data_IF_170589186368
#
_entry.id   IF_170589186368
#
_cell.length_a   1.000
_cell.length_b   1.000
_cell.length_c   1.000
_cell.angle_alpha   90.00
_cell.angle_beta   90.00
_cell.angle_gamma   90.00
#
_symmetry.space_group_name_H-M   'P 1'
#
loop_
_entity.id
_entity.type
_entity.pdbx_description
1 polymer ?
#
# COMPACT_ATOMS: atom_id res chain seq x y z
N UNK A 1 -3.15 -9.67 24.50
CA UNK A 1 -2.11 -9.28 23.63
C UNK A 1 -2.70 -9.44 22.28
N UNK A 2 -1.94 -8.36 21.74
CA UNK A 2 -1.84 -8.31 20.74
C UNK A 2 -1.00 -9.00 19.53
N UNK A 3 -1.60 -9.76 18.58
CA UNK A 3 -0.65 -9.90 17.28
C UNK A 3 -0.69 -9.20 16.07
N UNK A 4 0.64 -8.81 15.38
CA UNK A 4 0.61 -8.32 14.23
C UNK A 4 1.76 -8.77 13.38
N UNK A 5 1.13 -8.63 12.18
CA UNK A 5 2.69 -9.07 10.87
C UNK A 5 3.08 -7.75 10.53
N UNK A 6 3.84 -6.93 10.03
CA UNK A 6 4.44 -6.39 9.51
C UNK A 6 5.51 -6.56 8.54
N UNK A 7 5.34 -5.35 7.35
CA UNK A 7 6.12 -5.82 6.27
C UNK A 7 6.80 -4.66 5.90
N UNK A 8 7.32 -4.82 4.89
CA UNK A 8 8.01 -3.81 4.17
C UNK A 8 7.72 -4.40 2.59
N UNK A 9 7.42 -3.57 2.12
CA UNK A 9 7.66 -3.63 0.22
C UNK A 9 7.45 -2.42 -0.34
N UNK A 10 7.87 -2.36 -1.86
CA UNK A 10 7.69 -1.83 -2.87
C UNK A 10 6.56 -1.47 -3.05
N UNK A 11 5.72 -0.68 -3.61
CA UNK A 11 4.34 0.10 -3.79
C UNK A 11 4.26 0.56 -4.87
N UNK A 12 5.40 1.01 -5.15
CA UNK A 12 5.32 1.39 -7.08
C UNK A 12 6.91 1.51 -7.26
N UNK A 13 6.91 0.77 -8.38
CA UNK A 13 8.56 0.36 -8.40
C UNK A 13 9.37 1.72 -9.79
N UNK A 14 10.12 1.54 -9.57
CA UNK A 14 11.02 3.07 -10.09
C UNK A 14 10.89 3.21 -11.72
N UNK A 15 10.82 3.88 -11.89
CA UNK A 15 10.58 3.99 -13.47
C UNK A 15 9.05 4.65 -13.66
N UNK A 16 8.25 4.74 -14.97
CA UNK A 16 7.37 4.83 -15.90
C UNK A 16 6.65 3.61 -15.65
N UNK A 17 6.27 2.75 -14.98
CA UNK A 17 5.54 1.51 -14.43
C UNK A 17 3.83 2.01 -14.71
N UNK A 18 3.29 0.96 -15.58
CA UNK A 18 2.11 1.48 -15.94
C UNK A 18 1.54 0.77 -14.89
N UNK A 19 -0.11 0.71 -14.85
CA UNK A 19 -0.82 -0.29 -14.55
C UNK A 19 -1.61 -0.51 -15.93
N UNK A 20 -2.82 -1.45 -15.56
CA UNK A 20 -3.77 -1.73 -16.54
C UNK A 20 -4.40 -0.80 -17.49
N UNK A 21 -4.49 -0.04 -16.65
CA UNK A 21 -5.21 1.67 -17.05
C UNK A 21 -3.99 2.89 -17.88
N UNK A 22 -2.84 1.98 -17.65
CA UNK A 22 -2.27 2.97 -18.67
C UNK A 22 -1.72 4.01 -17.68
N UNK A 23 -2.05 4.43 -16.14
CA UNK A 23 -1.64 5.48 -15.67
C UNK A 23 -0.35 5.19 -14.41
N UNK A 24 0.92 6.08 -14.72
CA UNK A 24 1.79 5.73 -14.41
C UNK A 24 1.99 7.03 -12.84
N UNK A 25 2.91 6.44 -12.46
CA UNK A 25 3.14 7.46 -11.07
C UNK A 25 4.50 7.96 -11.38
N UNK A 26 4.41 9.25 -11.43
CA UNK A 26 5.71 10.41 -11.61
C UNK A 26 6.19 10.36 -9.93
N UNK A 27 7.02 11.18 -9.99
CA UNK A 27 7.87 11.30 -9.10
C UNK A 27 7.23 12.33 -7.70
N UNK A 28 6.46 13.40 -8.71
CA UNK A 28 5.64 13.71 -7.96
C UNK A 28 4.00 13.41 -7.00
N UNK A 29 4.07 12.71 -7.85
CA UNK A 29 2.84 11.53 -7.72
C UNK A 29 3.39 11.02 -6.04
N UNK A 30 4.12 10.42 -6.21
CA UNK A 30 4.78 9.44 -5.10
C UNK A 30 5.31 10.22 -3.48
N UNK A 31 5.85 11.48 -4.41
CA UNK A 31 5.93 12.49 -2.89
C UNK A 31 4.77 12.88 -2.40
N UNK A 32 4.01 12.79 -3.48
CA UNK A 32 2.11 13.48 -2.86
C UNK A 32 1.68 11.80 -1.67
N UNK A 33 1.73 10.94 -2.33
CA UNK A 33 1.22 9.76 -1.43
C UNK A 33 2.39 9.60 -0.22
N UNK A 34 3.49 9.84 -0.20
CA UNK A 34 4.29 9.68 0.78
C UNK A 34 3.49 10.84 1.81
N UNK A 35 3.51 12.08 1.37
CA UNK A 35 3.07 13.38 2.21
C UNK A 35 1.33 12.54 2.88
N UNK A 36 0.62 11.92 1.97
CA UNK A 36 -0.99 11.77 2.30
C UNK A 36 -0.92 10.29 3.00
N UNK A 37 0.22 9.55 3.47
CA UNK A 37 0.31 8.85 4.85
C UNK A 37 0.70 9.44 5.88
N UNK A 38 1.98 10.36 5.95
CA UNK A 38 1.78 11.24 6.83
C UNK A 38 1.15 11.80 7.38
N UNK A 39 0.13 12.72 6.51
CA UNK A 39 -0.99 13.90 7.12
C UNK A 39 -2.08 12.63 7.47
N UNK A 40 -2.44 11.50 7.12
CA UNK A 40 -3.33 10.11 7.92
C UNK A 40 -3.15 9.86 9.16
N UNK A 41 -1.76 9.33 8.92
CA UNK A 41 -1.33 9.20 10.02
C UNK A 41 -1.37 10.24 11.39
N UNK A 42 -1.22 11.34 11.20
CA UNK A 42 -1.08 12.66 12.26
C UNK A 42 -2.33 12.84 12.51
N UNK A 43 -3.71 12.46 11.66
CA UNK A 43 -5.24 12.66 11.75
C UNK A 43 -5.71 11.51 12.20
N UNK A 44 -4.68 10.32 12.70
CA UNK A 44 -5.48 9.68 13.07
C UNK A 44 -6.52 8.19 12.55
N UNK A 45 -5.83 8.69 10.85
CA UNK A 45 -6.70 7.95 10.17
C UNK A 45 -6.44 7.38 8.90
N UNK A 46 -5.70 6.32 9.59
CA UNK A 46 -4.42 5.80 8.76
C UNK A 46 -5.29 5.05 7.35
N UNK A 47 -4.04 5.08 6.26
CA UNK A 47 -4.54 4.55 5.26
C UNK A 47 -4.91 2.78 5.74
N UNK A 48 -6.08 2.29 4.91
CA UNK A 48 -5.88 1.19 5.43
C UNK A 48 -5.32 0.04 4.36
N UNK A 49 -5.09 -1.30 4.81
CA UNK A 49 -4.28 -2.38 4.01
C UNK A 49 -5.99 -3.14 3.91
N UNK A 50 -5.53 -3.72 2.41
CA UNK A 50 -6.91 -4.36 2.23
C UNK A 50 -6.00 -5.97 1.51
N UNK A 51 -6.77 -6.82 1.54
CA UNK A 51 -6.66 -8.22 1.15
C UNK A 51 -7.14 -8.32 -0.47
N UNK A 52 -6.23 -8.02 -1.11
CA UNK A 52 -7.05 -8.19 -2.75
C UNK A 52 -7.83 -7.08 -3.40
N UNK A 53 -7.87 -6.07 -2.71
CA UNK A 53 -8.51 -4.82 -2.73
C UNK A 53 -10.06 -4.75 -2.47
N UNK A 54 -10.28 -5.69 -1.43
CA UNK A 54 -11.48 -6.15 -0.97
C UNK A 54 -11.70 -6.21 0.15
N UNK A 55 -13.01 -6.52 0.85
CA UNK A 55 -13.47 -6.71 1.97
C UNK A 55 -12.94 -5.62 2.95
N UNK A 56 -13.25 -6.23 4.53
CA UNK A 56 -12.72 -5.01 5.01
C UNK A 56 -11.54 -5.16 5.23
N UNK A 57 -10.84 -4.00 5.95
CA UNK A 57 -9.25 -3.54 6.65
C UNK A 57 -8.96 -4.59 6.92
N UNK A 58 -7.51 -5.11 6.57
CA UNK A 58 -7.24 -6.32 7.41
C UNK A 58 -5.91 -5.68 8.16
N UNK A 59 -5.43 -4.44 8.02
CA UNK A 59 -4.40 -3.50 8.52
C UNK A 59 -4.63 -2.01 8.06
N UNK A 60 -3.33 -1.81 8.37
CA UNK A 60 -3.23 -0.41 7.95
C UNK A 60 -1.49 -0.08 7.54
N UNK A 61 -1.27 1.32 7.06
CA UNK A 61 0.37 1.42 6.37
C UNK A 61 0.37 2.38 7.64
N UNK A 62 1.72 1.85 7.96
CA UNK A 62 2.22 2.63 8.86
C UNK A 62 3.36 3.55 8.93
N UNK A 63 3.96 4.05 7.15
CA UNK A 63 4.76 4.54 6.73
C UNK A 63 4.78 4.29 5.67
N UNK A 64 5.19 5.43 4.89
CA UNK A 64 5.82 5.42 3.50
C UNK A 64 7.24 6.36 3.31
N UNK A 65 7.62 6.03 2.21
CA UNK A 65 8.95 7.49 2.00
C UNK A 65 9.07 6.97 0.68
N UNK A 66 9.74 8.03 -0.10
CA UNK A 66 10.23 7.61 -1.33
C UNK A 66 11.78 7.26 -1.26
N UNK A 67 12.14 6.20 -2.48
CA UNK A 67 13.67 5.85 -2.38
C UNK A 67 13.97 5.98 -4.10
N UNK A 68 14.97 6.34 -4.69
CA UNK A 68 15.05 6.32 -5.62
C UNK A 68 13.62 6.21 -6.80
N UNK A 69 12.64 7.53 -6.93
CA UNK A 69 11.40 7.03 -6.88
C UNK A 69 11.03 6.01 -6.99
N UNK A 70 10.83 5.11 -5.95
CA UNK A 70 10.17 3.94 -6.11
C UNK A 70 9.48 4.75 -4.56
N UNK A 71 8.30 3.96 -4.06
CA UNK A 71 6.90 4.09 -2.99
C UNK A 71 7.36 2.82 -2.53
N UNK A 72 8.25 3.34 -1.59
CA UNK A 72 8.36 2.31 -0.01
C UNK A 72 7.31 2.54 0.56
N UNK A 73 7.15 1.09 1.86
CA UNK A 73 6.18 1.19 2.76
C UNK A 73 5.92 -0.17 3.57
N UNK A 74 5.87 0.46 4.82
CA UNK A 74 5.64 -0.61 5.50
C UNK A 74 4.34 -0.81 6.48
N UNK A 75 3.59 -1.69 6.19
CA UNK A 75 2.47 -2.37 6.34
C UNK A 75 2.05 -3.10 8.14
N UNK A 76 1.47 -2.57 8.61
CA UNK A 76 0.95 -3.65 9.48
C UNK A 76 -0.29 -4.30 9.17
N UNK A 77 -0.59 -5.93 9.23
CA UNK A 77 -1.77 -6.44 9.33
C UNK A 77 -1.98 -7.22 10.82
N UNK A 78 -3.42 -6.98 10.84
CA UNK A 78 -3.56 -7.45 12.57
C UNK A 78 -4.28 -8.66 12.64
N UNK A 79 -3.96 -9.15 13.83
CA UNK A 79 -4.23 -10.97 13.76
C UNK A 79 -5.17 -10.56 14.97
N UNK A 80 -5.65 -9.78 15.23
CA UNK A 80 -7.03 -9.71 16.05
C UNK A 80 -8.78 -9.70 15.60
N UNK A 81 -8.41 -10.00 14.15
CA UNK A 81 -9.68 -10.34 13.30
C UNK A 81 -9.24 -11.30 11.93
N UNK A 82 -10.99 -12.20 12.29
CA UNK A 82 -10.53 -12.94 11.10
C UNK A 82 -9.84 -12.63 9.49
N UNK A 83 -10.24 -12.05 9.37
CA UNK A 83 -9.79 -10.92 7.67
C UNK A 83 -8.14 -10.86 8.17
N UNK A 84 -7.68 -10.11 8.97
CA UNK A 84 -6.36 -9.66 9.16
C UNK A 84 -5.68 -11.61 9.50
N UNK A 85 -6.31 -12.24 9.96
CA UNK A 85 -5.94 -13.78 10.18
C UNK A 85 -5.25 -14.01 9.19
N UNK A 86 -6.08 -14.30 8.26
CA UNK A 86 -6.54 -14.51 6.99
C UNK A 86 -5.44 -14.30 6.16
N UNK A 87 -5.05 -12.76 6.10
CA UNK A 87 -3.88 -11.87 4.99
C UNK A 87 -3.04 -12.09 5.69
N UNK A 88 -2.72 -12.33 6.80
CA UNK A 88 -1.41 -12.77 7.59
C UNK A 88 -0.79 -14.34 7.30
N UNK A 89 -1.58 -15.11 7.24
CA UNK A 89 -1.34 -16.50 6.71
C UNK A 89 -1.00 -16.46 4.93
N UNK A 90 -1.98 -15.47 4.27
CA UNK A 90 -1.57 -15.86 2.98
C UNK A 90 -0.37 -14.77 2.48
N UNK A 91 -0.01 -13.99 3.53
CA UNK A 91 1.72 -13.43 3.14
C UNK A 91 2.76 -14.16 3.68
N UNK A 92 2.23 -15.12 4.85
CA UNK A 92 3.13 -16.01 5.25
C UNK A 92 3.41 -17.22 4.81
N UNK A 93 2.34 -17.81 4.05
CA UNK A 93 3.23 -18.80 2.95
C UNK A 93 2.96 -18.01 1.35
N UNK A 94 3.32 -17.03 1.74
CA UNK A 94 3.55 -16.69 -0.30
C UNK A 94 2.93 -16.32 -1.31
N UNK A 95 1.53 -16.43 -0.75
CA UNK A 95 0.01 -16.38 -1.45
C UNK A 95 0.13 -15.44 -1.80
N UNK A 96 0.11 -14.42 -0.92
CA UNK A 96 0.09 -12.87 -1.52
C UNK A 96 1.20 -12.72 -0.94
N UNK A 97 2.07 -12.00 -2.46
CA UNK A 97 3.62 -11.68 -2.25
C UNK A 97 4.17 -10.57 -2.92
N UNK A 98 3.01 -9.78 -3.47
CA UNK A 98 3.06 -8.32 -3.75
C UNK A 98 2.08 -7.13 -3.56
N UNK A 99 2.09 -6.20 -3.51
CA UNK A 99 1.06 -4.92 -3.19
C UNK A 99 0.46 -4.45 -4.29
N UNK A 100 -0.42 -3.91 -4.46
CA UNK A 100 -0.45 -2.99 -5.05
C UNK A 100 -1.61 -1.92 -4.56
N UNK A 101 -1.79 -0.85 -5.38
CA UNK A 101 -2.35 0.61 -4.61
C UNK A 101 -3.05 0.84 -5.26
N UNK A 102 -4.49 1.12 -4.14
CA UNK A 102 -5.58 1.97 -4.83
C UNK A 102 -5.57 3.35 -4.53
N UNK A 103 -5.94 3.71 -5.75
CA UNK A 103 -6.04 5.13 -5.75
C UNK A 103 -6.90 6.04 -6.61
N UNK A 104 -7.49 6.82 -6.14
CA UNK A 104 -9.06 7.49 -7.04
C UNK A 104 -7.97 8.71 -7.85
N UNK A 105 -8.31 9.45 -8.85
CA UNK A 105 -7.31 10.28 -9.61
C UNK A 105 -8.83 11.21 -10.14
N UNK A 106 -7.59 12.53 -10.34
CA UNK A 106 -9.01 14.15 -10.25
C UNK A 106 -9.06 13.62 -11.96
N UNK A 107 -9.54 13.89 -12.29
CA UNK A 107 -9.78 14.55 -13.89
C UNK A 107 -10.15 15.91 -13.83
N UNK A 108 -9.50 16.68 -15.17
CA UNK A 108 -9.73 17.58 -15.11
C UNK A 108 -10.03 17.77 -17.25
N UNK A 109 -10.64 18.39 -17.49
CA UNK A 109 -11.01 18.57 -18.95
C UNK A 109 -10.35 19.70 -19.27
N UNK A 110 -9.89 19.43 -20.56
CA UNK A 110 -8.69 20.81 -21.25
C UNK A 110 -9.38 21.03 -22.21
N UNK A 111 -10.15 22.50 -22.25
CA UNK A 111 -10.91 23.28 -22.59
C UNK A 111 -10.09 23.53 -23.69
N UNK A 112 -8.84 23.44 -24.57
CA UNK A 112 -8.30 23.59 -25.33
C UNK A 112 -8.26 22.95 -26.49
N UNK A 113 -8.56 21.39 -26.35
CA UNK A 113 -8.41 19.97 -27.47
C UNK A 113 -9.88 19.53 -26.64
N UNK A 114 -10.39 19.96 -25.63
CA UNK A 114 -11.67 18.33 -25.50
C UNK A 114 -10.84 17.16 -24.53
N UNK A 115 -9.89 17.43 -24.28
CA UNK A 115 -8.84 16.29 -23.44
C UNK A 115 -8.76 16.48 -22.38
N UNK A 116 -9.32 14.85 -21.78
CA UNK A 116 -9.12 14.84 -20.19
C UNK A 116 -7.60 14.52 -19.74
N UNK A 117 -7.19 15.22 -18.96
CA UNK A 117 -6.20 14.95 -18.65
C UNK A 117 -6.46 14.66 -16.92
N UNK A 118 -5.21 13.94 -16.21
CA UNK A 118 -5.11 13.35 -15.02
C UNK A 118 -4.52 14.36 -14.08
N UNK A 119 -4.76 15.03 -13.18
CA UNK A 119 -4.09 16.10 -12.44
C UNK A 119 -3.72 15.43 -10.95
N UNK A 120 -4.36 14.64 -10.03
CA UNK A 120 -4.30 14.82 -8.76
C UNK A 120 -4.35 13.22 -8.52
N UNK A 121 -3.37 12.65 -7.64
CA UNK A 121 -3.69 11.00 -6.96
C UNK A 121 -3.99 11.24 -5.72
N UNK A 122 -5.35 10.64 -5.44
CA UNK A 122 -5.58 10.45 -3.92
C UNK A 122 -5.03 9.07 -3.79
N UNK A 123 -4.09 8.28 -2.68
CA UNK A 123 -4.21 7.19 -2.24
C UNK A 123 -5.08 7.08 -1.20
N UNK A 124 -6.00 5.49 -1.51
CA UNK A 124 -6.97 5.26 -1.07
C UNK A 124 -6.76 3.58 0.34
N UNK A 125 -5.91 3.23 -0.79
CA UNK A 125 -5.54 2.06 0.28
C UNK A 125 -4.38 1.38 -0.31
N UNK A 126 -3.04 0.19 0.54
CA UNK A 126 -2.53 -0.52 0.08
C UNK A 126 -3.08 -2.10 -0.23
N UNK A 127 -2.89 -2.95 -1.10
CA UNK A 127 -3.35 -4.29 -0.70
C UNK A 127 -2.19 -5.01 -1.26
N UNK A 128 -2.30 -5.97 0.10
CA UNK A 128 -1.59 -7.39 -0.31
C UNK A 128 -1.97 -8.32 -1.26
N UNK A 129 -1.62 -8.75 -2.69
CA UNK A 129 -2.08 -9.35 -3.66
C UNK A 129 -1.48 -10.61 -4.19
N UNK A 130 -2.15 -11.53 -4.94
CA UNK A 130 -1.23 -12.30 -5.64
C UNK A 130 -0.35 -11.85 -6.27
N UNK A 131 -0.94 -10.80 -7.53
CA UNK A 131 -0.15 -9.86 -8.21
C UNK A 131 -0.38 -9.03 -8.61
N UNK A 132 -0.04 -8.28 -8.79
CA UNK A 132 -0.08 -6.24 -8.60
C UNK A 132 0.02 -6.04 -9.73
N UNK A 133 -1.11 -4.80 -10.11
CA UNK A 133 -1.61 -4.43 -11.37
C UNK A 133 0.00 -3.84 -11.83
N UNK A 134 0.95 -3.41 -11.18
CA UNK A 134 2.57 -3.06 -11.76
C UNK A 134 3.97 -4.31 -11.31
N UNK A 135 4.52 -4.18 -12.18
CA UNK A 135 5.73 -5.10 -11.79
C UNK A 135 6.55 -4.77 -10.88
N UNK A 136 6.77 -5.79 -10.38
CA UNK A 136 8.10 -5.42 -9.23
C UNK A 136 7.58 -4.81 -8.19
N UNK A 137 6.65 -4.73 -7.80
CA UNK A 137 5.83 -4.68 -6.17
C UNK A 137 6.09 -5.65 -5.47
N UNK A 138 6.90 -5.97 -4.92
CA UNK A 138 7.25 -6.92 -3.79
C UNK A 138 7.28 -7.15 -2.40
N UNK A 139 6.97 -7.56 -1.83
CA UNK A 139 7.48 -7.60 -0.22
C UNK A 139 8.67 -8.11 -0.46
N UNK A 140 9.58 -7.67 0.12
CA UNK A 140 10.74 -7.40 0.51
C UNK A 140 10.92 -8.45 2.01
N UNK A 141 10.42 -7.95 3.04
CA UNK A 141 10.60 -8.34 4.26
C UNK A 141 9.41 -8.58 5.24
N UNK A 142 9.27 -9.48 6.18
CA UNK A 142 8.12 -9.19 6.71
C UNK A 142 8.67 -10.17 8.42
N UNK A 143 7.98 -9.45 9.20
CA UNK A 143 8.14 -9.62 10.68
C UNK A 143 7.48 -9.80 11.42
N UNK A 144 6.94 -10.69 11.96
CA UNK A 144 6.02 -10.84 13.18
C UNK A 144 6.21 -10.70 14.51
N UNK A 145 5.44 -9.94 14.75
CA UNK A 145 5.73 -9.52 16.56
C UNK A 145 4.35 -9.85 16.84
N UNK A 146 4.68 -11.11 17.68
CA UNK A 146 3.71 -11.88 18.35
C UNK A 146 4.19 -11.03 19.76
N UNK A 147 3.44 -11.25 20.43
CA UNK A 147 3.75 -10.23 21.90
C UNK A 147 3.65 -10.96 23.00
N UNK A 148 3.96 -12.48 23.17
CA UNK A 148 3.73 -12.99 23.60
C UNK A 148 4.61 -12.76 24.84
N UNK A 149 5.05 -11.94 25.25
CA UNK A 149 6.08 -12.01 25.94
C UNK A 149 6.95 -11.66 26.23
N UNK A 150 7.39 -10.32 26.24
CA UNK A 150 8.24 -9.72 25.74
C UNK A 150 9.42 -10.64 26.69
N UNK A 151 9.39 -10.92 27.80
CA UNK A 151 11.09 -11.93 28.35
C UNK A 151 11.36 -12.57 26.79
N UNK A 152 10.48 -13.13 26.23
CA UNK A 152 11.27 -13.51 25.65
C UNK A 152 12.42 -13.12 24.75
N UNK A 153 12.53 -12.45 24.62
CA UNK A 153 13.72 -12.43 24.37
C UNK A 153 14.12 -12.77 24.04
#
# INVERSE_FOLDING_TARGET
MTNRLLLWGTANPEGMSNDYQGIYLNKDDIQSMVQQVEDANRRSEKIPVHLEHKGIPVGHVVSAWAHNNTLQCVLQIDHNTLEGSIGSEFVRKGICNELSLGYLVELQNSSDHGKTRVTNKFLKEISVVKKGARNHCHIHAIADKSFKKSGSK
#
